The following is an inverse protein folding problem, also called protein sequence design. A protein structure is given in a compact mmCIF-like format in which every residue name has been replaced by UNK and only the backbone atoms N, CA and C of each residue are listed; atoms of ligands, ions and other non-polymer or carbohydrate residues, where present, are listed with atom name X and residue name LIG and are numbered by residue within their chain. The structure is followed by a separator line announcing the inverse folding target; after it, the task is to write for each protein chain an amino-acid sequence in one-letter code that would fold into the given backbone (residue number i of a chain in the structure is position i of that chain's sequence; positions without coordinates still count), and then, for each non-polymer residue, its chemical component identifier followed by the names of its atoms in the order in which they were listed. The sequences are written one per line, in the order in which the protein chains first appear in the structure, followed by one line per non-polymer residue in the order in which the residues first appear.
data_IF_981027363163
#
_entry.id   IF_981027363163
#
_cell.length_a   1.000
_cell.length_b   1.000
_cell.length_c   1.000
_cell.angle_alpha   90.00
_cell.angle_beta   90.00
_cell.angle_gamma   90.00
#
_symmetry.space_group_name_H-M   'P 1'
#
loop_
_entity.id
_entity.type
_entity.pdbx_description
1 polymer ?
#
# COMPACT_ATOMS: atom_id res chain seq x y z
N UNK A 1 45.04 31.39 -24.55
CA UNK A 1 45.21 29.85 -23.62
C UNK A 1 43.63 29.63 -23.46
N UNK A 2 43.28 29.25 -24.10
CA UNK A 2 41.70 28.10 -24.83
C UNK A 2 41.59 26.51 -24.48
N UNK A 3 41.53 25.66 -23.26
CA UNK A 3 40.94 24.48 -23.53
C UNK A 3 40.19 24.01 -23.74
N UNK A 4 39.86 23.69 -25.05
CA UNK A 4 38.76 22.62 -25.42
C UNK A 4 38.82 20.92 -25.10
N UNK A 5 38.09 20.60 -24.02
CA UNK A 5 38.24 19.08 -23.91
C UNK A 5 36.67 18.82 -24.37
N UNK A 6 36.23 18.27 -25.79
CA UNK A 6 35.17 17.43 -25.91
C UNK A 6 35.77 16.27 -25.71
N UNK A 7 35.35 15.19 -25.16
CA UNK A 7 35.89 13.94 -25.07
C UNK A 7 34.56 13.08 -25.14
N UNK A 8 33.99 12.55 -25.66
CA UNK A 8 32.83 11.31 -25.53
C UNK A 8 32.71 10.11 -24.64
N UNK A 9 31.93 10.03 -23.98
CA UNK A 9 31.62 8.56 -23.59
C UNK A 9 31.24 7.56 -23.61
N UNK A 10 31.64 6.40 -24.25
CA UNK A 10 30.77 5.95 -24.89
C UNK A 10 29.56 5.15 -23.79
N UNK A 11 28.48 4.85 -24.19
CA UNK A 11 27.38 4.09 -24.31
C UNK A 11 27.53 2.77 -23.65
N UNK A 12 28.33 2.23 -22.41
CA UNK A 12 28.04 1.43 -21.97
C UNK A 12 26.50 0.28 -22.37
N UNK A 13 26.74 -1.17 -22.67
CA UNK A 13 25.47 -1.78 -22.98
C UNK A 13 24.78 -2.13 -21.38
N UNK A 14 23.76 -2.03 -21.38
CA UNK A 14 22.68 -2.31 -20.69
C UNK A 14 22.45 -4.17 -20.56
N UNK A 15 23.40 -4.81 -19.92
CA UNK A 15 22.50 -6.64 -20.08
C UNK A 15 21.31 -6.17 -19.19
N UNK A 16 20.60 -6.16 -20.48
CA UNK A 16 19.16 -7.15 -20.15
C UNK A 16 18.97 -7.68 -19.62
N UNK A 17 18.99 -8.08 -18.46
CA UNK A 17 18.33 -9.37 -17.57
C UNK A 17 17.12 -9.84 -17.64
N UNK A 18 16.62 -10.24 -19.04
CA UNK A 18 15.12 -10.32 -18.79
C UNK A 18 14.43 -11.46 -17.79
N UNK A 19 13.73 -10.82 -16.94
CA UNK A 19 12.82 -11.60 -15.94
C UNK A 19 11.59 -12.31 -16.37
N UNK A 20 11.58 -12.25 -17.83
CA UNK A 20 10.94 -13.41 -18.33
C UNK A 20 10.93 -15.16 -18.57
N UNK A 21 11.86 -15.67 -17.82
CA UNK A 21 12.17 -17.12 -17.86
C UNK A 21 11.49 -18.36 -16.68
N UNK A 22 10.49 -17.03 -16.16
CA UNK A 22 10.21 -17.58 -14.70
C UNK A 22 8.91 -18.40 -14.97
N UNK A 23 8.22 -17.92 -15.85
CA UNK A 23 7.00 -18.12 -15.78
C UNK A 23 6.38 -20.05 -16.41
N UNK A 24 7.45 -20.64 -16.96
CA UNK A 24 6.87 -21.88 -18.00
C UNK A 24 7.56 -22.97 -17.34
N UNK A 25 6.64 -23.55 -15.65
CA UNK A 25 6.84 -24.73 -15.54
C UNK A 25 5.75 -25.15 -14.78
N UNK A 26 4.42 -25.01 -15.34
CA UNK A 26 3.05 -26.15 -14.42
C UNK A 26 2.11 -26.19 -15.29
N UNK A 27 2.56 -27.45 -16.18
CA UNK A 27 1.60 -28.59 -17.02
C UNK A 27 0.34 -28.72 -16.40
N UNK A 28 -1.16 -27.94 -17.34
CA UNK A 28 -2.08 -28.61 -17.15
C UNK A 28 -2.90 -29.73 -17.63
N UNK A 29 -3.43 -30.27 -16.65
CA UNK A 29 -3.92 -31.64 -16.58
C UNK A 29 -5.49 -30.83 -16.95
N UNK A 30 -6.18 -30.82 -18.47
CA UNK A 30 -6.80 -30.26 -18.63
C UNK A 30 -7.96 -31.48 -18.03
N UNK A 31 -9.26 -31.28 -16.93
CA UNK A 31 -11.06 -31.78 -16.66
C UNK A 31 -11.55 -31.12 -17.52
N UNK A 32 -12.27 -31.96 -18.61
CA UNK A 32 -13.30 -31.33 -19.20
C UNK A 32 -14.48 -31.89 -18.17
N UNK A 33 -15.06 -31.04 -17.58
CA UNK A 33 -16.35 -31.70 -16.90
C UNK A 33 -17.24 -30.37 -17.36
N UNK A 34 -18.69 -31.29 -18.26
CA UNK A 34 -19.93 -30.61 -18.71
C UNK A 34 -20.79 -29.45 -18.23
N UNK A 35 -21.13 -28.49 -19.08
CA UNK A 35 -22.23 -27.67 -18.96
C UNK A 35 -23.55 -28.27 -18.87
N UNK A 36 -24.49 -28.29 -18.19
CA UNK A 36 -25.80 -28.53 -17.61
C UNK A 36 -26.66 -26.79 -17.88
N UNK A 37 -27.90 -26.97 -18.44
CA UNK A 37 -28.83 -25.76 -18.74
C UNK A 37 -29.82 -25.84 -17.57
N UNK A 38 -30.30 -24.72 -17.88
CA UNK A 38 -31.51 -23.93 -17.48
C UNK A 38 -32.19 -23.77 -16.33
N UNK A 39 -32.90 -22.70 -16.38
CA UNK A 39 -33.93 -22.30 -15.20
C UNK A 39 -34.46 -21.30 -15.37
N UNK A 40 -35.72 -20.24 -15.86
CA UNK A 40 -36.08 -19.26 -15.49
C UNK A 40 -37.03 -18.59 -14.83
N UNK A 41 -36.97 -17.96 -13.84
CA UNK A 41 -38.27 -17.71 -13.14
C UNK A 41 -38.11 -16.43 -12.45
N UNK A 42 -39.10 -15.77 -11.70
CA UNK A 42 -40.16 -15.64 -12.01
C UNK A 42 -40.63 -14.06 -11.20
N UNK A 43 -41.42 -13.23 -11.59
CA UNK A 43 -42.27 -12.13 -10.74
C UNK A 43 -42.00 -11.84 -9.84
N UNK A 44 -41.82 -10.54 -9.34
CA UNK A 44 -42.45 -10.08 -8.11
C UNK A 44 -42.66 -8.55 -8.18
N UNK A 45 -43.63 -7.77 -8.44
CA UNK A 45 -43.93 -6.30 -8.50
C UNK A 45 -44.23 -6.25 -7.28
N UNK A 46 -43.89 -5.36 -6.53
CA UNK A 46 -44.59 -4.24 -5.69
C UNK A 46 -44.66 -2.77 -5.54
N UNK A 47 -45.46 -2.43 -6.17
CA UNK A 47 -45.92 -0.88 -5.93
C UNK A 47 -46.44 -0.67 -4.90
N UNK A 48 -46.18 0.42 -3.81
CA UNK A 48 -46.74 1.20 -3.09
C UNK A 48 -45.78 2.61 -2.76
N UNK A 49 -46.42 3.85 -3.00
CA UNK A 49 -47.20 4.57 -2.84
C UNK A 49 -46.82 5.79 -1.65
N UNK A 50 -46.52 6.47 -1.34
CA UNK A 50 -46.26 7.57 -0.39
C UNK A 50 -46.51 8.98 -0.66
N UNK A 51 -47.34 10.03 -0.44
CA UNK A 51 -47.81 10.98 -0.89
C UNK A 51 -47.30 12.25 -0.46
N UNK A 52 -47.34 13.28 -1.42
CA UNK A 52 -46.65 14.35 -1.41
C UNK A 52 -47.29 15.31 -0.14
N UNK A 53 -46.34 16.69 0.42
CA UNK A 53 -47.20 17.65 0.84
C UNK A 53 -46.05 18.68 1.21
N UNK A 54 -46.68 20.47 0.12
CA UNK A 54 -46.12 21.25 -0.08
C UNK A 54 -45.89 22.26 1.06
N UNK A 55 -45.16 23.11 1.42
CA UNK A 55 -44.74 24.29 0.97
C UNK A 55 -44.81 25.23 2.05
N UNK A 56 -45.08 26.86 2.14
CA UNK A 56 -43.58 27.11 2.25
C UNK A 56 -43.80 28.15 3.62
N UNK A 57 -42.31 28.72 4.61
CA UNK A 57 -42.50 30.13 4.80
C UNK A 57 -41.54 30.67 5.28
N UNK A 58 -40.00 31.52 4.82
CA UNK A 58 -39.21 32.06 5.02
C UNK A 58 -38.66 32.54 6.39
N UNK A 59 -37.80 32.56 7.12
CA UNK A 59 -36.91 33.93 7.60
C UNK A 59 -35.16 33.76 7.19
N UNK A 60 -35.15 34.51 6.92
CA UNK A 60 -33.53 35.63 6.48
C UNK A 60 -33.23 35.92 8.16
N UNK A 61 -32.24 35.08 8.48
CA UNK A 61 -30.89 34.98 9.54
C UNK A 61 -29.85 34.81 8.77
N UNK A 62 -29.20 36.21 8.30
CA UNK A 62 -27.80 36.43 8.20
C UNK A 62 -26.89 36.39 8.84
N UNK A 63 -26.20 34.89 9.79
CA UNK A 63 -25.43 34.95 11.26
C UNK A 63 -24.16 34.27 10.43
N UNK A 64 -22.58 34.66 9.70
CA UNK A 64 -21.94 34.10 10.03
C UNK A 64 -21.08 32.96 9.44
N UNK A 65 -20.40 32.95 8.51
CA UNK A 65 -19.68 31.92 7.67
C UNK A 65 -18.78 31.19 8.74
N UNK A 66 -19.30 30.20 9.67
CA UNK A 66 -17.73 29.82 10.76
C UNK A 66 -17.34 28.82 9.46
N UNK A 67 -16.43 28.90 9.00
CA UNK A 67 -15.68 28.23 8.08
C UNK A 67 -15.69 26.87 8.60
N UNK A 68 -16.66 25.72 7.60
CA UNK A 68 -16.68 24.35 8.04
C UNK A 68 -15.17 24.24 7.56
N UNK A 69 -14.18 23.54 8.66
CA UNK A 69 -13.41 22.88 8.60
C UNK A 69 -13.85 21.59 7.86
N UNK A 70 -13.05 20.87 7.01
CA UNK A 70 -13.77 20.28 6.04
C UNK A 70 -13.23 18.85 7.16
N UNK A 71 -14.44 18.52 7.74
CA UNK A 71 -14.56 17.55 8.87
C UNK A 71 -13.97 16.21 8.05
N UNK A 72 -13.03 15.82 8.82
CA UNK A 72 -12.06 14.89 8.10
C UNK A 72 -12.97 13.59 8.39
N UNK A 73 -13.42 12.90 7.15
CA UNK A 73 -13.86 11.88 6.72
C UNK A 73 -12.90 10.83 8.22
N UNK A 74 -13.20 10.37 9.07
CA UNK A 74 -12.61 9.21 9.61
C UNK A 74 -12.10 8.39 8.80
N UNK A 75 -11.56 7.60 9.42
CA UNK A 75 -10.63 6.31 8.75
C UNK A 75 -11.61 5.35 8.40
N UNK A 76 -12.34 5.43 7.71
CA UNK A 76 -13.35 4.82 7.22
C UNK A 76 -12.93 3.04 6.14
N UNK A 77 -11.99 3.44 5.09
CA UNK A 77 -11.38 2.23 4.70
C UNK A 77 -10.40 2.56 4.30
N UNK A 78 -8.97 1.47 4.22
CA UNK A 78 -7.67 1.74 4.32
C UNK A 78 -7.68 0.52 2.51
N UNK A 79 -6.53 1.00 1.66
CA UNK A 79 -5.76 0.51 0.77
C UNK A 79 -4.62 0.26 0.96
N UNK A 80 -4.31 -0.71 1.27
CA UNK A 80 -2.69 -0.96 1.73
C UNK A 80 -2.22 -1.48 0.26
N UNK A 81 -0.53 -1.30 -0.17
CA UNK A 81 -0.03 -1.49 -1.34
C UNK A 81 1.18 -1.42 -1.05
N UNK A 82 2.33 -2.54 -1.79
CA UNK A 82 3.25 -2.35 -0.85
C UNK A 82 4.01 -3.81 -2.06
N UNK A 83 5.39 -5.12 -2.07
CA UNK A 83 5.51 -5.99 -2.36
C UNK A 83 4.59 -7.48 -1.25
N UNK A 84 6.05 -8.27 -1.52
CA UNK A 84 6.03 -9.51 -0.82
C UNK A 84 6.33 -9.54 0.60
N UNK A 85 6.85 -7.90 0.88
CA UNK A 85 6.52 -7.72 2.31
C UNK A 85 5.73 -7.62 2.62
N UNK A 86 4.96 -5.97 2.17
CA UNK A 86 3.31 -5.98 1.85
C UNK A 86 2.65 -6.97 2.22
N UNK A 87 2.54 -7.82 1.57
CA UNK A 87 1.78 -9.44 1.13
C UNK A 87 1.68 -10.08 2.76
N UNK A 88 2.78 -9.90 3.53
CA UNK A 88 2.99 -10.36 4.88
C UNK A 88 2.74 -9.49 6.14
N UNK A 89 2.98 -8.34 5.97
CA UNK A 89 2.67 -7.48 6.70
C UNK A 89 -0.02 -7.27 6.77
N UNK A 90 -0.07 -7.25 5.71
CA UNK A 90 -1.31 -7.27 5.04
C UNK A 90 -2.09 -8.29 6.02
N UNK A 91 -2.09 -9.47 6.62
CA UNK A 91 -2.37 -10.74 7.14
C UNK A 91 -2.79 -9.67 8.27
N UNK A 92 -2.32 -9.40 9.59
CA UNK A 92 -2.57 -9.17 10.49
C UNK A 92 -3.15 -7.77 10.65
N UNK A 93 -3.09 -7.33 9.45
CA UNK A 93 -3.76 -5.87 9.30
C UNK A 93 -4.83 -6.01 8.92
N UNK A 94 -5.42 -6.99 8.32
CA UNK A 94 -6.62 -7.30 7.55
C UNK A 94 -7.72 -8.26 8.98
N UNK A 95 -7.25 -8.50 9.81
CA UNK A 95 -7.75 -8.77 11.50
C UNK A 95 -7.68 -7.52 11.96
N UNK A 96 -6.91 -7.13 12.20
CA UNK A 96 -6.54 -5.83 13.31
C UNK A 96 -7.81 -4.61 12.54
N UNK A 97 -7.73 -4.47 11.44
CA UNK A 97 -8.92 -3.47 10.97
C UNK A 97 -10.23 -3.73 10.88
N UNK A 98 -10.32 -5.29 10.69
CA UNK A 98 -11.48 -5.91 11.07
C UNK A 98 -12.04 -6.07 12.31
N UNK A 99 -11.48 -5.87 13.07
CA UNK A 99 -11.80 -5.82 14.13
C UNK A 99 -11.83 -4.37 15.29
N UNK A 100 -11.39 -3.60 14.42
CA UNK A 100 -11.69 -2.07 14.64
C UNK A 100 -12.93 -1.47 13.82
N UNK A 101 -13.69 -2.37 13.05
CA UNK A 101 -14.68 -1.96 12.01
C UNK A 101 -14.15 -0.89 11.08
N UNK A 102 -13.12 -0.73 10.80
CA UNK A 102 -12.50 -0.27 9.89
C UNK A 102 -12.10 -1.18 8.31
N UNK A 103 -12.84 -0.95 7.19
CA UNK A 103 -12.48 -1.67 5.91
C UNK A 103 -10.95 -1.68 5.70
N UNK A 104 -10.78 -2.97 5.21
CA UNK A 104 -8.96 -3.09 4.85
C UNK A 104 -9.32 -3.94 3.56
N UNK A 105 -8.49 -3.45 2.55
CA UNK A 105 -8.21 -3.77 1.72
C UNK A 105 -6.71 -3.84 0.98
N UNK A 106 -6.09 -5.02 0.86
CA UNK A 106 -4.48 -5.01 0.40
C UNK A 106 -4.66 -5.50 -1.54
N UNK A 107 -3.69 -4.71 -1.81
CA UNK A 107 -3.44 -4.69 -3.33
C UNK A 107 -1.77 -4.49 -3.07
N UNK A 108 -1.59 -5.25 -2.63
CA UNK A 108 -0.25 -5.91 -2.38
C UNK A 108 0.11 -6.83 -3.35
N UNK A 109 1.73 -6.64 -3.76
CA UNK A 109 2.10 -7.71 -4.60
C UNK A 109 3.70 -8.66 -4.72
N UNK A 110 3.15 -10.13 -4.47
CA UNK A 110 4.75 -10.89 -4.63
C UNK A 110 5.42 -10.32 -5.49
N UNK A 111 7.00 -9.85 -5.70
CA UNK A 111 7.52 -9.86 -7.03
C UNK A 111 7.35 -8.23 -7.48
N UNK A 112 6.80 -7.62 -6.83
CA UNK A 112 6.12 -6.21 -7.29
C UNK A 112 5.63 -5.27 -6.73
N UNK A 113 4.35 -4.56 -6.96
CA UNK A 113 3.76 -3.63 -6.29
C UNK A 113 4.28 -2.12 -6.38
N UNK A 114 5.38 -1.99 -7.34
CA UNK A 114 6.51 -1.01 -6.90
C UNK A 114 5.59 0.13 -7.80
N UNK A 115 5.55 1.43 -7.64
CA UNK A 115 5.20 2.70 -8.85
C UNK A 115 6.51 3.16 -9.44
N UNK A 116 7.58 2.75 -9.06
CA UNK A 116 8.87 3.12 -9.97
C UNK A 116 9.65 1.91 -10.10
N UNK A 117 10.85 1.72 -11.27
CA UNK A 117 11.55 0.60 -11.43
C UNK A 117 10.97 -0.64 -11.95
N UNK A 118 11.51 -2.02 -12.10
CA UNK A 118 11.10 -2.83 -12.92
C UNK A 118 9.07 -2.79 -12.66
N UNK A 119 8.56 -3.67 -13.48
CA UNK A 119 7.00 -4.07 -13.24
C UNK A 119 6.01 -2.56 -13.32
N UNK A 120 6.66 -1.20 -12.76
CA UNK A 120 5.86 -0.43 -12.50
C UNK A 120 4.78 0.00 -14.21
N UNK A 121 5.58 0.05 -14.96
CA UNK A 121 4.66 0.40 -16.36
C UNK A 121 3.36 -0.70 -16.44
N UNK A 122 3.43 -1.65 -15.82
CA UNK A 122 2.05 -2.67 -15.98
C UNK A 122 1.37 -2.39 -14.62
N UNK A 123 2.19 -2.12 -13.95
CA UNK A 123 1.20 -1.76 -12.25
C UNK A 123 0.50 -0.69 -12.79
N UNK A 124 0.67 0.70 -13.17
CA UNK A 124 0.24 1.64 -13.82
C UNK A 124 -1.02 1.84 -15.03
N UNK A 125 -0.95 0.61 -15.56
CA UNK A 125 -1.87 0.84 -16.44
C UNK A 125 -3.53 0.29 -15.71
N UNK A 126 -3.27 -0.96 -14.27
CA UNK A 126 -4.42 -0.54 -13.48
C UNK A 126 -4.46 -0.08 -12.44
N UNK A 127 -3.33 0.62 -11.64
CA UNK A 127 -3.87 0.86 -10.58
C UNK A 127 -4.45 1.78 -10.42
N UNK A 128 -4.25 2.95 -11.02
CA UNK A 128 -5.45 4.13 -10.77
C UNK A 128 -7.19 3.75 -10.61
N UNK A 129 -7.42 2.89 -11.37
CA UNK A 129 -8.37 2.06 -12.00
C UNK A 129 -8.85 1.82 -10.25
N UNK A 130 -8.09 0.48 -10.16
CA UNK A 130 -8.22 -0.48 -8.36
C UNK A 130 -8.27 0.70 -7.35
N UNK A 131 -7.24 1.72 -7.42
CA UNK A 131 -7.45 3.05 -6.68
C UNK A 131 -9.13 3.42 -5.72
N UNK A 132 -9.04 4.15 -7.71
CA UNK A 132 -10.73 4.54 -7.44
C UNK A 132 -11.72 3.85 -7.54
N UNK A 133 -12.01 2.56 -7.91
CA UNK A 133 -13.05 1.66 -7.35
C UNK A 133 -12.82 1.37 -5.97
N UNK A 134 -11.63 1.01 -5.50
CA UNK A 134 -11.92 0.92 -4.00
C UNK A 134 -12.61 1.76 -3.30
N UNK A 135 -12.77 3.11 -3.47
CA UNK A 135 -13.03 4.68 -2.57
C UNK A 135 -12.16 4.32 -1.32
N UNK A 136 -10.88 4.44 -1.37
CA UNK A 136 -10.37 4.48 -0.16
C UNK A 136 -10.53 5.62 0.93
N UNK A 137 -10.93 6.10 2.27
CA UNK A 137 -10.18 7.30 2.83
C UNK A 137 -8.60 7.50 2.96
N UNK A 138 -7.58 6.47 2.66
CA UNK A 138 -6.27 6.42 2.63
C UNK A 138 -6.31 5.43 2.38
N UNK A 139 -5.21 5.43 1.35
CA UNK A 139 -3.62 5.08 0.51
C UNK A 139 -2.65 4.82 1.49
N UNK A 140 -2.16 3.84 2.37
CA UNK A 140 -1.30 3.39 2.63
C UNK A 140 -0.35 2.93 1.68
N UNK A 141 1.39 3.24 1.16
CA UNK A 141 1.75 2.88 0.15
C UNK A 141 3.38 2.28 1.01
N UNK A 142 3.27 1.20 1.60
CA UNK A 142 4.85 0.72 1.77
C UNK A 142 5.99 0.75 -0.12
N UNK A 143 6.79 1.58 0.67
CA UNK A 143 7.80 1.50 -0.13
C UNK A 143 8.57 0.50 -0.63
N UNK A 144 8.55 -0.24 -1.52
CA UNK A 144 8.55 -1.67 -2.25
C UNK A 144 10.49 -1.23 -2.22
N UNK A 145 10.77 -3.08 -1.98
CA UNK A 145 12.39 -3.17 -2.18
C UNK A 145 12.32 -3.53 -3.92
N UNK A 146 11.73 -3.03 -4.75
CA UNK A 146 11.64 -2.83 -6.06
C UNK A 146 11.40 -1.05 -6.91
N UNK A 147 11.62 -0.25 -5.92
CA UNK A 147 11.36 1.36 -6.23
C UNK A 147 12.91 1.67 -6.47
N UNK A 148 13.28 0.75 -7.45
CA UNK A 148 15.02 1.42 -8.04
C UNK A 148 14.41 2.67 -8.89
N UNK A 149 15.12 3.18 -9.01
CA UNK A 149 15.47 4.53 -9.63
C UNK A 149 16.27 5.70 -9.29
N UNK A 150 16.64 6.57 -10.35
CA UNK A 150 17.80 7.73 -9.69
C UNK A 150 16.41 8.67 -8.46
N UNK A 151 17.04 9.13 -7.65
CA UNK A 151 16.13 10.43 -7.01
C UNK A 151 14.79 11.21 -8.09
N UNK A 152 14.97 11.59 -9.10
CA UNK A 152 13.97 12.16 -9.92
C UNK A 152 13.00 11.13 -10.20
N UNK A 153 13.63 9.96 -10.93
CA UNK A 153 12.17 8.66 -10.99
C UNK A 153 11.53 8.65 -9.85
N UNK A 154 12.22 8.38 -8.85
CA UNK A 154 11.15 7.96 -7.34
C UNK A 154 10.25 9.12 -7.11
N UNK A 155 10.59 10.01 -7.16
CA UNK A 155 10.09 11.42 -6.62
C UNK A 155 8.65 11.71 -7.83
N UNK A 156 9.28 11.55 -9.19
CA UNK A 156 8.12 11.63 -9.89
C UNK A 156 7.34 10.48 -10.36
N UNK A 157 7.27 9.89 -9.95
CA UNK A 157 6.59 8.37 -9.48
C UNK A 157 5.81 8.39 -8.33
N UNK A 158 6.57 8.88 -7.26
CA UNK A 158 5.56 9.54 -5.97
C UNK A 158 4.82 10.71 -5.77
N UNK A 159 4.86 11.30 -6.74
CA UNK A 159 4.18 12.63 -7.11
C UNK A 159 2.78 11.56 -7.68
N UNK A 160 2.78 10.97 -9.19
CA UNK A 160 2.11 10.16 -10.07
C UNK A 160 1.24 9.76 -8.81
N UNK A 161 1.28 8.87 -8.12
CA UNK A 161 0.90 8.33 -6.82
C UNK A 161 -0.16 9.37 -6.02
N UNK A 162 0.73 10.01 -5.37
CA UNK A 162 0.13 11.26 -4.70
C UNK A 162 -1.35 12.30 -5.34
N UNK A 163 -1.25 12.02 -6.65
CA UNK A 163 -2.14 12.73 -8.18
C UNK A 163 -3.03 11.47 -7.93
N UNK A 164 -2.72 10.53 -8.21
CA UNK A 164 -3.78 9.54 -8.66
C UNK A 164 -4.60 8.79 -7.16
N UNK A 165 -4.46 8.93 -5.64
CA UNK A 165 -4.80 9.36 -4.75
C UNK A 165 -5.48 9.92 -4.11
N UNK A 166 -5.15 11.44 -4.91
CA UNK A 166 -6.06 12.20 -3.99
C UNK A 166 -7.12 12.86 -5.43
N UNK A 167 -6.86 12.46 -6.34
CA UNK A 167 -7.78 12.15 -7.18
C UNK A 167 -8.73 11.36 -7.58
N UNK A 168 -8.84 10.34 -6.43
CA UNK A 168 -9.52 9.35 -5.50
C UNK A 168 -10.24 9.87 -4.67
N UNK A 169 -10.06 11.12 -3.97
CA UNK A 169 -10.63 11.80 -2.83
C UNK A 169 -9.99 11.37 -1.65
N UNK A 170 -9.05 10.33 -1.95
CA UNK A 170 -8.00 9.97 -0.72
C UNK A 170 -6.93 10.47 -0.18
N UNK A 171 -6.58 10.50 1.36
CA UNK A 171 -5.03 11.13 1.31
C UNK A 171 -4.02 9.80 1.48
N UNK A 172 -2.69 9.97 0.96
CA UNK A 172 -1.57 8.89 0.76
C UNK A 172 -0.57 8.93 2.18
N UNK A 173 -0.49 7.85 2.79
CA UNK A 173 0.42 7.49 3.73
C UNK A 173 1.63 6.81 2.74
N UNK A 174 2.77 7.18 2.81
CA UNK A 174 4.02 6.21 2.44
C UNK A 174 4.60 5.65 3.79
N UNK A 175 4.75 4.58 4.00
CA UNK A 175 5.43 3.73 4.63
C UNK A 175 6.97 3.50 4.38
N UNK A 176 8.31 3.67 4.87
CA UNK A 176 9.58 3.02 5.16
C UNK A 176 9.99 1.68 4.88
N UNK A 177 10.20 1.29 3.39
CA UNK A 177 10.23 -0.12 3.73
C UNK A 177 11.02 -0.66 4.99
N UNK A 178 10.99 -1.71 5.56
CA UNK A 178 11.79 -2.26 6.33
C UNK A 178 13.35 -2.97 6.50
N UNK A 179 14.19 -3.18 6.67
CA UNK A 179 15.66 -3.07 6.14
C UNK A 179 15.52 -4.35 5.92
N UNK A 180 16.18 -4.51 4.99
CA UNK A 180 16.71 -6.24 4.48
C UNK A 180 18.04 -6.71 4.39
N UNK A 181 18.45 -7.90 4.56
CA UNK A 181 19.78 -8.22 4.71
C UNK A 181 19.71 -8.79 3.13
N UNK A 182 20.81 -7.89 1.80
CA UNK A 182 20.49 -7.81 0.91
C UNK A 182 21.07 -9.31 -0.09
N UNK A 183 20.63 -9.94 -1.00
CA UNK A 183 21.51 -11.01 -1.36
C UNK A 183 21.94 -10.49 -2.96
N UNK A 184 22.05 -11.35 -3.59
CA UNK A 184 22.43 -10.93 -5.39
C UNK A 184 21.91 -10.43 -5.76
N UNK A 185 20.57 -10.48 -5.84
CA UNK A 185 19.81 -9.79 -6.39
C UNK A 185 19.34 -8.46 -5.89
N UNK A 186 19.37 -8.03 -4.76
CA UNK A 186 19.24 -6.38 -4.41
C UNK A 186 19.96 -5.84 -4.28
N UNK A 187 21.58 -6.06 -4.07
CA UNK A 187 22.64 -5.63 -3.53
C UNK A 187 22.96 -4.41 -4.55
N UNK A 188 23.06 -4.59 -6.04
CA UNK A 188 23.33 -3.33 -6.62
C UNK A 188 22.65 -2.26 -6.52
N UNK A 189 20.90 -2.43 -6.02
CA UNK A 189 20.29 -1.54 -6.02
C UNK A 189 19.71 -0.92 -4.63
N UNK A 190 20.51 -1.48 -3.17
CA UNK A 190 20.43 -0.83 -1.91
C UNK A 190 20.83 0.95 -2.18
N UNK A 191 21.73 1.28 -2.84
CA UNK A 191 21.50 3.07 -2.93
C UNK A 191 20.76 3.74 -3.31
N UNK A 192 19.57 3.04 -4.36
CA UNK A 192 18.38 3.44 -4.83
C UNK A 192 17.08 3.43 -3.69
N UNK A 193 17.12 2.27 -3.02
CA UNK A 193 16.22 1.87 -2.03
C UNK A 193 16.47 2.62 -0.75
N UNK A 194 17.78 3.26 -0.47
CA UNK A 194 18.30 4.07 1.02
C UNK A 194 17.59 5.51 0.69
N UNK A 195 17.55 5.74 -0.55
CA UNK A 195 17.35 7.05 -0.85
C UNK A 195 15.54 7.21 -1.21
N UNK A 196 14.99 6.23 -1.24
CA UNK A 196 13.59 6.50 -1.51
C UNK A 196 12.61 6.93 -0.70
N UNK A 197 13.08 6.90 0.44
CA UNK A 197 12.62 7.57 1.87
C UNK A 197 12.52 8.99 1.58
N UNK A 198 13.92 9.16 1.42
CA UNK A 198 14.06 10.88 1.19
C UNK A 198 13.27 11.52 -0.03
N UNK A 199 13.25 10.72 -1.25
CA UNK A 199 12.05 10.70 -2.44
C UNK A 199 10.58 10.91 -1.88
N UNK A 200 10.02 10.20 -0.98
CA UNK A 200 9.04 10.32 -0.10
C UNK A 200 8.66 11.07 0.71
N UNK A 201 9.34 11.59 1.54
CA UNK A 201 9.54 12.76 2.28
C UNK A 201 9.27 13.88 1.73
N UNK A 202 10.48 14.37 -0.01
CA UNK A 202 10.37 15.54 -0.42
C UNK A 202 8.65 16.03 -1.24
N UNK A 203 8.71 14.87 -1.81
CA UNK A 203 6.89 14.47 -2.20
C UNK A 203 5.80 14.80 -1.17
N UNK A 204 5.97 14.82 0.32
CA UNK A 204 5.02 14.60 1.78
C UNK A 204 4.95 15.96 1.61
N UNK A 205 6.11 16.53 1.62
CA UNK A 205 6.24 18.48 2.19
C UNK A 205 5.75 19.27 1.03
N UNK A 206 5.91 18.32 0.11
CA UNK A 206 4.81 19.53 -0.95
C UNK A 206 3.67 19.27 -1.35
N UNK A 207 2.75 18.68 -0.46
CA UNK A 207 1.37 17.90 -1.10
C UNK A 207 0.82 18.71 0.11
N UNK A 208 0.88 19.94 0.75
CA UNK A 208 -0.07 20.39 1.70
C UNK A 208 -0.86 20.27 2.82
N UNK A 209 -0.54 18.84 3.47
CA UNK A 209 -1.04 17.72 4.16
C UNK A 209 -1.71 16.68 3.59
N UNK A 210 -1.92 16.29 2.13
CA UNK A 210 -2.22 15.12 1.04
C UNK A 210 -1.67 13.99 1.15
N UNK A 211 -0.07 14.13 1.98
CA UNK A 211 0.89 13.25 1.91
C UNK A 211 1.59 13.71 3.09
N UNK A 212 1.45 11.90 3.87
CA UNK A 212 2.68 11.83 4.76
C UNK A 212 3.67 10.81 4.54
N UNK A 213 4.61 10.74 5.74
CA UNK A 213 5.35 9.72 5.58
C UNK A 213 5.75 9.34 7.10
N UNK A 214 5.22 7.92 7.28
CA UNK A 214 6.16 7.21 8.62
C UNK A 214 7.20 6.38 8.42
N UNK A 215 8.03 6.41 9.32
CA UNK A 215 9.31 5.57 9.67
C UNK A 215 9.09 4.34 10.11
N UNK A 216 9.45 3.28 9.46
CA UNK A 216 9.09 2.07 9.86
C UNK A 216 10.33 1.81 10.52
N UNK A 217 11.60 2.45 10.36
CA UNK A 217 12.75 2.01 11.41
C UNK A 217 12.20 2.34 13.17
N UNK A 218 11.07 2.97 13.58
CA UNK A 218 10.55 2.89 14.77
C UNK A 218 10.05 1.26 15.03
N UNK A 219 9.92 0.28 14.38
CA UNK A 219 9.86 -1.04 14.39
C UNK A 219 10.57 -1.90 14.05
N UNK A 220 11.67 -1.36 13.33
CA UNK A 220 12.91 -2.60 12.29
C UNK A 220 13.57 -2.25 12.94
N UNK A 221 14.31 -1.05 13.53
CA UNK A 221 15.44 -0.45 13.35
C UNK A 221 16.06 0.23 12.39
N UNK A 222 17.49 0.87 12.27
CA UNK A 222 17.97 0.92 10.91
C UNK A 222 18.38 0.24 10.09
N UNK A 223 18.72 -0.85 10.30
CA UNK A 223 19.59 -1.89 9.91
C UNK A 223 19.12 -3.52 10.42
N UNK A 224 19.05 -4.35 9.36
CA UNK A 224 18.58 -5.91 9.57
C UNK A 224 18.70 -6.05 10.84
N UNK A 225 17.59 -6.73 11.27
CA UNK A 225 18.03 -7.65 12.28
C UNK A 225 16.95 -8.94 12.40
N UNK A 226 17.32 -10.19 12.59
CA UNK A 226 16.69 -11.22 12.56
C UNK A 226 15.76 -11.50 13.73
N UNK A 227 16.37 -11.29 14.81
CA UNK A 227 15.51 -11.29 16.18
C UNK A 227 15.17 -10.10 17.04
N UNK A 228 14.35 -9.60 17.30
CA UNK A 228 14.32 -8.86 18.64
C UNK A 228 13.55 -9.68 19.81
N UNK A 229 13.94 -9.28 21.11
CA UNK A 229 13.29 -9.60 22.56
C UNK A 229 13.56 -11.16 22.50
N UNK A 230 14.28 -12.16 21.89
CA UNK A 230 15.18 -13.40 21.71
C UNK A 230 14.00 -14.44 20.51
N UNK A 231 12.71 -13.56 19.90
CA UNK A 231 12.29 -13.95 19.04
C UNK A 231 12.81 -13.53 17.58
N UNK A 232 11.88 -14.88 16.55
CA UNK A 232 12.35 -13.80 14.92
C UNK A 232 10.93 -13.14 14.80
N UNK A 233 11.90 -12.28 14.18
CA UNK A 233 10.85 -10.68 13.71
C UNK A 233 10.93 -10.82 12.09
N UNK A 234 11.96 -11.59 11.87
CA UNK A 234 12.23 -11.64 10.17
C UNK A 234 12.32 -13.75 9.95
N UNK A 235 12.13 -13.31 8.45
CA UNK A 235 12.39 -14.70 8.28
C UNK A 235 14.30 -15.08 8.37
N UNK A 236 14.48 -16.38 7.86
CA UNK A 236 15.60 -16.59 7.58
C UNK A 236 16.05 -16.39 6.11
N UNK A 237 14.95 -15.64 5.08
CA UNK A 237 15.69 -15.65 4.01
C UNK A 237 16.38 -14.18 4.00
N UNK A 238 16.27 -13.49 5.25
CA UNK A 238 16.67 -11.70 5.40
C UNK A 238 15.88 -10.86 4.80
N UNK A 239 14.50 -11.15 4.11
CA UNK A 239 13.56 -10.48 3.46
C UNK A 239 12.74 -10.10 4.10
N UNK A 240 11.40 -10.95 3.99
CA UNK A 240 10.25 -11.32 4.69
C UNK A 240 10.25 -11.22 6.27
N UNK A 241 8.80 -10.72 6.57
CA UNK A 241 8.69 -10.88 8.07
C UNK A 241 8.37 -12.15 8.78
N UNK A 242 8.37 -12.40 10.13
CA UNK A 242 7.69 -13.51 10.71
C UNK A 242 6.27 -12.55 11.34
N UNK A 243 5.52 -13.78 11.51
CA UNK A 243 4.27 -13.52 12.40
C UNK A 243 4.57 -12.10 13.49
N UNK A 244 5.50 -12.75 14.44
CA UNK A 244 5.96 -11.84 15.65
C UNK A 244 6.27 -10.12 14.82
N UNK A 245 6.86 -10.42 13.91
CA UNK A 245 7.53 -8.94 13.23
C UNK A 245 6.10 -8.39 12.85
N UNK A 246 5.71 -8.58 12.40
CA UNK A 246 4.04 -8.60 11.31
C UNK A 246 3.52 -8.34 12.48
N UNK A 247 2.88 -8.57 13.45
CA UNK A 247 2.14 -8.42 14.54
C UNK A 247 2.57 -6.86 15.35
N UNK A 248 4.38 -6.19 15.53
CA UNK A 248 4.61 -5.49 16.07
C UNK A 248 4.62 -3.91 14.26
N UNK A 249 4.73 -4.75 13.37
CA UNK A 249 4.27 -3.16 12.47
C UNK A 249 2.93 -3.25 12.80
N UNK A 250 2.07 -4.12 13.25
CA UNK A 250 0.47 -4.16 12.85
C UNK A 250 0.10 -3.09 14.02
N UNK A 251 0.62 -3.23 15.09
CA UNK A 251 0.22 -2.58 16.24
C UNK A 251 0.91 -0.67 16.42
N UNK A 252 1.81 -0.67 15.38
CA UNK A 252 2.84 0.63 15.25
C UNK A 252 1.72 1.30 14.36
N UNK A 253 1.68 0.47 12.80
CA UNK A 253 0.72 1.60 12.24
C UNK A 253 -0.59 1.78 12.26
N UNK A 254 -1.37 1.11 13.70
CA UNK A 254 -2.35 1.58 13.89
C UNK A 254 -2.63 2.59 15.09
N UNK A 255 -1.07 2.45 15.89
CA UNK A 255 -1.02 3.99 16.51
C UNK A 255 -0.65 5.10 15.56
N UNK A 256 -0.05 5.56 14.78
CA UNK A 256 0.45 6.47 14.08
C UNK A 256 -1.19 6.75 13.49
N UNK A 257 -1.64 5.80 12.78
CA UNK A 257 -2.65 5.57 12.21
C UNK A 257 -3.91 6.90 13.51
N UNK A 258 -3.79 6.08 14.03
CA UNK A 258 -4.87 6.80 15.40
C UNK A 258 -4.22 8.33 15.84
N UNK A 259 -3.25 8.81 15.88
CA UNK A 259 -2.50 9.60 16.00
C UNK A 259 -3.17 10.85 14.80
N UNK A 260 -3.26 10.31 13.62
CA UNK A 260 -3.31 11.05 12.48
C UNK A 260 -4.96 11.27 12.06
N UNK A 261 -5.44 10.79 12.46
CA UNK A 261 -7.27 10.23 11.74
C UNK A 261 -7.96 10.10 13.22
N UNK A 262 -8.61 11.73 13.90
CA UNK A 262 -9.40 11.60 14.58
C UNK A 262 -10.28 10.67 14.45
N UNK A 263 -10.63 10.37 15.65
CA UNK A 263 -11.92 9.61 15.56
C UNK A 263 -11.81 7.88 15.32
N UNK A 264 -10.56 7.34 15.05
CA UNK A 264 -10.20 6.12 14.92
C UNK A 264 -9.66 5.62 15.98
N UNK A 265 -10.20 4.87 16.35
CA UNK A 265 -9.61 4.11 17.74
C UNK A 265 -9.02 2.23 17.07
N UNK A 266 -7.77 1.92 17.43
CA UNK A 266 -6.93 0.99 17.10
C UNK A 266 -8.10 -0.13 17.87
N UNK A 267 -8.10 -1.26 17.29
CA UNK A 267 -8.90 -2.52 17.78
C UNK A 267 -7.71 -3.44 19.51
N UNK A 268 -8.10 -3.46 20.29
CA UNK A 268 -7.07 -4.25 21.31
C UNK A 268 -6.51 -5.69 20.84
N UNK A 269 -4.88 -5.41 21.00
CA UNK A 269 -4.60 -6.88 20.27
C UNK A 269 -4.77 -8.07 20.23
N UNK A 270 -6.09 -8.14 21.72
CA UNK A 270 -6.29 -9.81 22.27
C UNK A 270 -7.33 -9.82 21.22
N UNK A 271 -7.92 -8.81 20.64
CA UNK A 271 -8.95 -9.30 19.58
C UNK A 271 -8.43 -9.81 18.54
N UNK A 272 -7.83 -9.52 17.71
CA UNK A 272 -7.29 -10.00 16.41
C UNK A 272 -5.67 -10.59 16.67
N UNK A 273 -4.82 -10.39 17.11
CA UNK A 273 -3.63 -11.32 17.62
C UNK A 273 -3.24 -12.73 17.09
N UNK A 274 -4.72 -13.07 17.82
CA UNK A 274 -4.93 -15.16 18.05
C UNK A 274 -5.62 -15.53 17.15
N UNK A 275 -6.47 -14.75 16.03
CA UNK A 275 -7.51 -15.63 15.11
C UNK A 275 -6.62 -16.39 13.88
N UNK A 276 -5.41 -16.73 14.36
CA UNK A 276 -4.95 -18.15 13.69
C UNK A 276 -4.05 -17.82 12.56
N UNK A 277 -4.40 -16.00 11.75
CA UNK A 277 -3.15 -15.55 10.71
C UNK A 277 -2.24 -16.09 11.35
N UNK A 278 -1.25 -16.04 12.24
CA UNK A 278 -0.37 -16.70 12.15
C UNK A 278 0.58 -17.71 11.50
N UNK A 279 -0.64 -18.46 11.17
CA UNK A 279 -0.18 -19.86 10.83
C UNK A 279 -0.20 -19.69 8.82
N UNK A 280 0.01 -18.19 8.58
CA UNK A 280 -0.59 -17.85 6.88
C UNK A 280 1.21 -18.45 6.21
N UNK A 281 0.19 -18.98 4.87
CA UNK A 281 1.50 -19.49 4.36
C UNK A 281 3.02 -18.65 3.84
N UNK A 282 2.61 -17.58 4.25
CA UNK A 282 3.59 -16.09 3.68
C UNK A 282 4.53 -16.29 5.10
N UNK A 283 4.29 -16.65 6.40
CA UNK A 283 5.27 -16.88 7.07
C UNK A 283 6.05 -18.30 7.15
N UNK A 284 6.84 -18.27 6.55
CA UNK A 284 8.09 -19.44 5.85
C UNK A 284 9.37 -18.82 6.85
N UNK A 285 10.03 -19.56 7.42
CA UNK A 285 11.80 -19.24 7.74
C UNK A 285 11.82 -18.82 9.25
N UNK A 286 10.79 -19.09 10.32
CA UNK A 286 10.40 -18.70 11.19
C UNK A 286 10.56 -19.92 12.50
#
# INVERSE_FOLDING_TARGET
MRHTWDTAAEILGHAGGTVEAMTKTSGTKTARIKASSLVPGLLGLLLLTGACAAQPAATAGAESAATAASGGQGLSKVLFIGDSIAVGEAVPLTEAFAAADVRFQSLASEGGGNVVGPFSDKKWQKLPKEIAAAEPSVVIYQITTFDWGSAKEQQAAYRKLLSTVTGAGAKLVFVTMPPIKPDDFYRPHMAELERAPAAARAVAKASSGQATVLDASAVWGSAYQRNKDGKPDRSSDGIHSCPQGAARFTVWLLDELAERFPGFTPADPKAWANTGWADDKHFKGC
#
